data_IF_918890954436
#
_entry.id   IF_918890954436
#
_cell.length_a   1.000
_cell.length_b   1.000
_cell.length_c   1.000
_cell.angle_alpha   90.00
_cell.angle_beta   90.00
_cell.angle_gamma   90.00
#
_symmetry.space_group_name_H-M   'P 1'
#
loop_
_entity.id
_entity.type
_entity.pdbx_description
1 polymer ?
#
# COMPACT_ATOMS: atom_id res chain seq x y z
N UNK A 1 10.02 5.20 -27.37
CA UNK A 1 11.60 5.46 -27.00
C UNK A 1 11.70 4.73 -25.40
N UNK A 2 13.18 4.40 -25.78
CA UNK A 2 13.90 4.03 -24.60
C UNK A 2 14.56 4.67 -24.03
N UNK A 3 14.19 5.27 -22.50
CA UNK A 3 15.38 6.16 -22.15
C UNK A 3 16.73 5.44 -22.49
N UNK A 4 17.31 6.91 -22.23
CA UNK A 4 18.85 6.87 -21.90
C UNK A 4 19.46 6.27 -21.13
N UNK A 5 20.37 5.31 -21.11
CA UNK A 5 21.23 4.57 -20.30
C UNK A 5 21.56 5.63 -19.10
N UNK A 6 22.01 6.68 -19.07
CA UNK A 6 21.98 7.65 -17.88
C UNK A 6 20.66 8.02 -16.88
N UNK A 7 19.92 7.94 -18.22
CA UNK A 7 18.48 8.56 -17.45
C UNK A 7 18.02 6.92 -16.52
N UNK A 8 18.19 5.96 -16.84
CA UNK A 8 17.99 4.40 -16.24
C UNK A 8 18.82 4.43 -14.89
N UNK A 9 20.20 4.85 -15.25
CA UNK A 9 20.72 4.70 -13.86
C UNK A 9 20.68 5.91 -12.63
N UNK A 10 20.13 7.02 -13.00
CA UNK A 10 19.60 8.24 -12.40
C UNK A 10 18.57 7.77 -11.64
N UNK A 11 17.47 7.38 -12.01
CA UNK A 11 15.97 6.77 -11.64
C UNK A 11 16.74 5.61 -10.87
N UNK A 12 16.81 4.56 -11.18
CA UNK A 12 17.45 3.63 -9.79
C UNK A 12 18.65 3.95 -9.13
N UNK A 13 19.22 4.73 -8.60
CA UNK A 13 19.93 5.46 -7.86
C UNK A 13 18.91 6.16 -6.88
N UNK A 14 17.86 6.94 -7.65
CA UNK A 14 17.00 7.73 -7.18
C UNK A 14 16.23 7.14 -6.17
N UNK A 15 15.57 5.79 -6.80
CA UNK A 15 15.09 4.31 -6.33
C UNK A 15 15.69 4.12 -5.28
N UNK A 16 16.82 3.53 -5.33
CA UNK A 16 17.65 2.68 -3.78
C UNK A 16 17.74 3.60 -2.74
N UNK A 17 17.69 5.15 -3.15
CA UNK A 17 17.83 6.15 -2.05
C UNK A 17 17.07 6.63 -1.33
N UNK A 18 15.72 6.07 -1.85
CA UNK A 18 14.38 6.57 -1.04
C UNK A 18 14.59 6.32 0.45
N UNK A 19 14.55 4.89 0.70
CA UNK A 19 14.33 4.28 1.93
C UNK A 19 15.73 5.18 3.11
N UNK A 20 16.77 4.88 2.82
CA UNK A 20 17.52 5.63 3.76
C UNK A 20 17.50 6.70 3.53
N UNK A 21 17.12 7.55 3.07
CA UNK A 21 16.86 9.17 3.04
C UNK A 21 15.62 9.46 3.91
N UNK A 22 14.27 8.58 3.49
CA UNK A 22 13.67 8.75 4.94
C UNK A 22 13.68 8.13 6.13
N UNK A 23 14.19 7.40 6.13
CA UNK A 23 14.96 6.62 7.44
C UNK A 23 16.37 7.56 8.56
N UNK A 24 16.50 8.57 7.63
CA UNK A 24 17.88 9.49 8.12
C UNK A 24 17.23 10.18 9.18
N UNK A 25 18.06 10.92 10.19
CA UNK A 25 17.77 11.49 11.32
C UNK A 25 17.95 13.24 10.81
N UNK A 26 16.65 13.84 11.19
CA UNK A 26 15.24 13.76 11.61
C UNK A 26 14.90 12.38 10.83
N UNK A 27 13.68 11.38 10.85
CA UNK A 27 13.20 11.46 9.85
C UNK A 27 12.05 11.97 8.90
N UNK A 28 11.99 11.48 7.55
CA UNK A 28 11.36 12.44 6.65
C UNK A 28 9.96 12.37 7.36
N UNK A 29 8.86 13.49 7.67
CA UNK A 29 7.59 13.78 8.72
C UNK A 29 6.56 13.33 7.50
N UNK A 30 7.04 13.35 6.59
CA UNK A 30 6.03 12.58 5.26
C UNK A 30 6.31 11.20 5.17
N UNK A 31 6.88 10.51 5.74
CA UNK A 31 7.39 8.88 5.63
C UNK A 31 6.20 8.39 6.64
N UNK A 32 5.35 8.15 6.19
CA UNK A 32 4.26 6.84 6.86
C UNK A 32 4.85 4.99 6.54
N UNK A 33 5.11 4.65 7.49
CA UNK A 33 5.65 3.22 8.03
C UNK A 33 4.31 2.31 6.99
N UNK A 34 4.02 1.13 6.89
CA UNK A 34 2.86 0.40 6.20
C UNK A 34 2.53 0.80 4.96
N UNK A 35 2.80 2.62 4.47
CA UNK A 35 1.98 2.90 3.39
C UNK A 35 3.15 3.03 2.14
N UNK A 36 4.40 3.45 2.37
CA UNK A 36 5.93 3.42 1.24
C UNK A 36 6.99 2.32 1.54
N UNK A 37 6.42 1.59 2.58
CA UNK A 37 7.63 0.42 2.68
C UNK A 37 7.55 -0.76 1.74
N UNK A 38 6.38 -0.69 1.14
CA UNK A 38 6.20 -2.14 -0.03
C UNK A 38 5.45 -2.98 0.53
N UNK A 39 5.14 -2.38 1.63
CA UNK A 39 3.81 -3.87 2.59
C UNK A 39 2.76 -3.36 2.40
N UNK A 40 2.17 -2.78 1.05
CA UNK A 40 0.63 -2.35 1.00
C UNK A 40 -0.52 -3.26 0.31
N UNK A 41 0.11 -4.43 0.93
CA UNK A 41 -0.40 -5.85 0.48
C UNK A 41 -1.43 -6.05 -1.17
N UNK A 42 -0.46 -5.52 -1.95
CA UNK A 42 -0.69 -6.01 -3.51
C UNK A 42 -0.56 -7.40 -3.86
N UNK A 43 0.63 -8.17 -2.69
CA UNK A 43 0.75 -9.65 -2.91
C UNK A 43 -0.30 -10.12 -2.44
N UNK A 44 -1.26 -9.53 -1.44
CA UNK A 44 -2.50 -10.26 -0.79
C UNK A 44 -3.60 -10.12 -1.81
N UNK A 45 -3.76 -9.14 -2.14
CA UNK A 45 -4.45 -8.88 -3.88
C UNK A 45 -4.33 -9.57 -5.09
N UNK A 46 -2.74 -10.14 -4.72
CA UNK A 46 -2.46 -10.82 -6.38
C UNK A 46 -2.62 -12.30 -6.24
N UNK A 47 -2.92 -12.53 -4.44
CA UNK A 47 -2.95 -14.14 -3.95
C UNK A 47 -4.21 -14.30 -3.91
N UNK A 48 -5.57 -13.50 -4.10
CA UNK A 48 -6.65 -13.85 -3.59
C UNK A 48 -7.01 -14.03 -5.57
N UNK A 49 -6.54 -12.75 -6.03
CA UNK A 49 -6.74 -12.97 -7.54
C UNK A 49 -6.65 -14.25 -8.48
N UNK A 50 -5.30 -14.80 -7.56
CA UNK A 50 -4.79 -15.86 -8.83
C UNK A 50 -5.55 -17.16 -8.08
N UNK A 51 -5.82 -17.06 -6.54
CA UNK A 51 -6.60 -18.24 -5.95
C UNK A 51 -8.06 -18.46 -6.85
N UNK A 52 -8.52 -17.26 -7.19
CA UNK A 52 -9.84 -17.37 -7.94
C UNK A 52 -9.96 -18.38 -9.05
N UNK A 53 -8.52 -18.32 -10.02
CA UNK A 53 -8.50 -19.39 -11.16
C UNK A 53 -8.46 -20.70 -10.87
N UNK A 54 -7.93 -21.11 -9.41
CA UNK A 54 -7.86 -22.38 -9.02
C UNK A 54 -8.95 -23.44 -8.08
N UNK A 55 -10.09 -22.86 -8.32
CA UNK A 55 -10.94 -23.45 -7.79
C UNK A 55 -12.32 -24.08 -8.33
N UNK A 56 -12.12 -25.70 -8.40
CA UNK A 56 -13.15 -26.39 -9.18
C UNK A 56 -14.50 -25.88 -8.04
N UNK A 57 -15.47 -24.57 -7.95
CA UNK A 57 -16.42 -24.55 -6.98
C UNK A 57 -16.36 -24.78 -5.80
N UNK A 58 -15.41 -24.92 -4.86
CA UNK A 58 -15.48 -25.59 -3.41
C UNK A 58 -14.37 -24.14 -2.64
N UNK A 59 -14.28 -23.61 -1.71
CA UNK A 59 -13.73 -23.21 -0.58
C UNK A 59 -13.43 -21.58 -0.57
N UNK A 60 -14.36 -20.73 -0.86
CA UNK A 60 -14.18 -19.01 -0.85
C UNK A 60 -14.44 -19.05 0.27
N UNK A 61 -14.94 -19.99 1.15
CA UNK A 61 -15.42 -20.10 2.76
C UNK A 61 -14.23 -20.15 4.07
N UNK A 62 -13.08 -20.64 3.26
CA UNK A 62 -11.55 -21.05 3.80
C UNK A 62 -10.68 -19.86 4.06
N UNK A 63 -11.49 -18.23 3.41
CA UNK A 63 -10.75 -17.21 2.93
C UNK A 63 -11.53 -16.33 4.04
N UNK A 64 -11.43 -16.70 5.11
CA UNK A 64 -11.10 -15.43 6.62
C UNK A 64 -9.95 -14.82 6.30
N UNK A 65 -10.74 -13.46 5.62
CA UNK A 65 -9.87 -12.72 5.14
C UNK A 65 -9.33 -11.70 6.92
N UNK A 66 -8.30 -12.21 6.88
CA UNK A 66 -7.97 -11.78 9.04
C UNK A 66 -7.61 -10.15 8.63
N UNK A 67 -8.49 -9.69 8.18
CA UNK A 67 -8.69 -8.11 8.15
C UNK A 67 -8.05 -7.61 9.41
N UNK A 68 -6.45 -7.12 9.86
CA UNK A 68 -6.19 -7.01 11.47
C UNK A 68 -7.06 -6.31 11.88
N UNK A 69 -8.07 -6.69 13.37
CA UNK A 69 -8.45 -5.92 13.80
C UNK A 69 -8.20 -4.61 14.42
N UNK A 70 -8.15 -3.49 14.37
CA UNK A 70 -7.16 -2.62 14.53
C UNK A 70 -8.09 -1.93 16.16
N UNK A 71 -9.23 -2.75 16.11
CA UNK A 71 -9.70 -2.32 17.19
C UNK A 71 -11.49 -2.39 16.98
N UNK A 72 -12.09 -2.65 18.34
CA UNK A 72 -13.77 -2.32 18.30
C UNK A 72 -14.05 -1.40 18.17
N UNK A 73 -14.36 -0.92 17.23
CA UNK A 73 -15.27 0.25 17.09
C UNK A 73 -16.48 -0.11 18.20
N UNK A 74 -16.91 0.68 19.14
CA UNK A 74 -18.42 0.46 19.72
C UNK A 74 -19.03 0.88 18.52
N UNK A 75 -20.49 0.18 19.02
CA UNK A 75 -22.08 0.61 17.66
C UNK A 75 -21.96 2.12 17.81
N UNK A 76 -21.83 2.88 16.74
CA UNK A 76 -21.86 4.53 16.82
C UNK A 76 -23.57 4.18 16.57
N UNK A 77 -24.26 5.21 17.43
CA UNK A 77 -25.72 5.41 16.80
C UNK A 77 -25.63 5.89 15.66
N UNK A 78 -27.04 6.04 14.83
CA UNK A 78 -27.03 7.09 13.40
C UNK A 78 -26.05 8.02 13.22
N UNK A 79 -25.30 7.10 12.13
CA UNK A 79 -23.94 7.59 11.39
C UNK A 79 -24.67 8.93 10.37
N UNK A 80 -24.85 10.44 10.83
CA UNK A 80 -25.08 11.08 9.83
C UNK A 80 -22.98 11.45 8.81
N UNK A 81 -23.73 10.25 7.52
CA UNK A 81 -22.66 10.53 6.76
C UNK A 81 -22.77 11.71 5.90
N UNK A 82 -22.24 12.58 7.32
CA UNK A 82 -21.59 13.86 6.36
C UNK A 82 -20.21 13.40 5.92
N UNK A 83 -20.18 13.50 4.55
CA UNK A 83 -18.87 13.59 3.67
C UNK A 83 -18.34 14.38 3.83
N UNK A 84 -17.24 14.26 5.04
CA UNK A 84 -16.27 14.95 4.83
C UNK A 84 -15.33 14.42 3.83
N UNK A 85 -15.04 14.69 3.01
CA UNK A 85 -14.22 15.02 1.71
C UNK A 85 -12.84 14.42 2.74
N UNK A 86 -12.37 12.86 2.42
CA UNK A 86 -11.20 12.76 3.47
C UNK A 86 -10.11 14.16 2.70
N UNK A 87 -9.01 14.52 3.31
CA UNK A 87 -7.99 15.44 3.05
C UNK A 87 -7.32 14.60 1.99
N UNK A 88 -7.16 15.43 0.53
CA UNK A 88 -6.53 14.87 -0.36
C UNK A 88 -5.28 14.25 -0.04
N UNK A 89 -4.77 13.07 0.01
CA UNK A 89 -3.96 12.22 0.39
C UNK A 89 -2.73 12.97 -0.87
N UNK A 90 -1.40 14.37 -0.33
CA UNK A 90 -0.79 14.16 -0.65
C UNK A 90 0.45 13.59 -0.71
N UNK A 91 0.63 12.38 -0.56
CA UNK A 91 1.31 11.46 -0.34
C UNK A 91 2.41 11.40 -2.11
N UNK A 92 3.34 11.25 -1.98
CA UNK A 92 4.19 10.81 -3.60
C UNK A 92 3.90 9.01 -3.81
N UNK A 93 3.78 8.40 -4.78
CA UNK A 93 3.83 7.29 -4.87
C UNK A 93 5.07 6.72 -5.08
N UNK A 94 5.17 5.37 -4.36
CA UNK A 94 6.71 4.45 -4.06
C UNK A 94 7.18 4.44 -5.71
N UNK A 95 8.47 4.67 -5.68
CA UNK A 95 8.89 4.90 -7.12
C UNK A 95 9.33 2.92 -7.30
N UNK A 96 8.60 2.84 -8.62
CA UNK A 96 8.20 1.33 -9.09
C UNK A 96 9.78 0.52 -9.36
N UNK A 97 9.54 -0.84 -8.53
CA UNK A 97 10.11 -1.62 -8.04
C UNK A 97 10.65 -2.52 -9.53
#
# INVERSE_FOLDING_TARGET
>A
MLLPVPAVVLLLIGLIAVAPLALASPPDPLWVGGLFDADDGDDVVLAVTSADGATDGATLDAIKALWPVLGAVPPAGPIDRARSALPVFHGRAPPIA
#
